data_IF_412577642205
#
_entry.id   IF_412577642205
#
_cell.length_a   1.000
_cell.length_b   1.000
_cell.length_c   1.000
_cell.angle_alpha   90.00
_cell.angle_beta   90.00
_cell.angle_gamma   90.00
#
_symmetry.space_group_name_H-M   'P 1'
#
loop_
_entity.id
_entity.type
_entity.pdbx_description
1 polymer ?
#
# COMPACT_ATOMS: atom_id res chain seq x y z
N UNK A 1 -0.94 -15.08 -2.88
CA UNK A 1 0.09 -14.79 -2.10
C UNK A 1 1.14 -14.03 -2.52
N UNK A 2 2.43 -13.43 -2.17
CA UNK A 2 3.41 -13.29 -3.18
C UNK A 2 4.42 -14.51 -2.78
N UNK A 3 5.37 -14.85 -3.52
CA UNK A 3 6.10 -15.39 -3.37
C UNK A 3 7.41 -15.11 -3.39
N UNK A 4 7.70 -14.34 -2.39
CA UNK A 4 9.08 -13.54 -2.45
C UNK A 4 9.36 -14.46 -0.60
N UNK A 5 10.63 -14.45 -0.74
CA UNK A 5 11.29 -14.43 0.65
C UNK A 5 11.87 -13.05 1.53
N UNK A 6 11.59 -13.40 2.93
CA UNK A 6 11.54 -12.56 3.95
C UNK A 6 10.70 -11.13 4.00
N UNK A 7 9.56 -11.86 3.78
CA UNK A 7 8.53 -11.03 3.79
C UNK A 7 8.08 -10.63 5.61
N UNK A 8 8.41 -11.60 6.35
CA UNK A 8 8.73 -11.68 8.14
C UNK A 8 9.52 -10.81 8.29
N UNK A 9 10.78 -10.70 7.36
CA UNK A 9 11.83 -10.09 8.09
C UNK A 9 11.13 -8.50 8.90
N UNK A 10 11.56 -8.38 9.81
CA UNK A 10 11.52 -6.72 10.67
C UNK A 10 11.45 -5.71 9.70
N UNK A 11 11.24 -4.57 9.33
CA UNK A 11 12.17 -3.66 8.42
C UNK A 11 12.32 -2.53 9.11
N UNK A 12 13.09 -1.48 9.17
CA UNK A 12 13.45 0.12 9.45
C UNK A 12 12.30 0.79 10.54
N UNK A 13 12.50 1.76 10.59
CA UNK A 13 11.80 2.58 11.87
C UNK A 13 10.30 2.73 10.74
N UNK A 14 10.52 3.29 9.83
CA UNK A 14 9.29 3.82 8.56
C UNK A 14 8.60 2.29 8.44
N UNK A 15 8.81 1.30 8.21
CA UNK A 15 8.36 0.25 7.95
C UNK A 15 7.27 -0.39 9.51
N UNK A 16 7.92 -0.32 10.70
CA UNK A 16 7.34 -0.57 12.13
C UNK A 16 6.26 0.73 12.07
N UNK A 17 6.35 2.33 11.64
CA UNK A 17 5.54 3.20 11.82
C UNK A 17 4.62 2.60 11.06
N UNK A 18 4.51 1.88 9.92
CA UNK A 18 3.71 1.86 8.92
C UNK A 18 2.91 0.41 9.05
N UNK A 19 3.44 -0.47 9.56
CA UNK A 19 2.47 -1.58 10.12
C UNK A 19 2.01 -1.56 11.45
N UNK A 20 2.42 -0.79 12.37
CA UNK A 20 1.28 -0.08 13.75
C UNK A 20 0.34 1.29 12.68
N UNK A 21 0.40 1.75 12.08
CA UNK A 21 -0.70 2.18 11.44
C UNK A 21 -1.82 1.59 10.73
N UNK A 22 -1.37 0.42 10.11
CA UNK A 22 -1.97 -0.66 8.88
C UNK A 22 -3.26 -1.14 10.05
N UNK A 23 -2.32 -1.68 10.81
CA UNK A 23 -2.80 -3.16 11.86
C UNK A 23 -4.29 -1.78 13.23
N UNK A 24 -3.59 -0.98 13.65
CA UNK A 24 -4.55 0.19 13.50
C UNK A 24 -6.04 0.71 12.75
N UNK A 25 -5.48 0.77 11.81
CA UNK A 25 -6.52 1.48 10.78
C UNK A 25 -7.64 0.37 10.38
N UNK A 26 -6.81 -1.34 10.18
CA UNK A 26 -7.60 -2.21 9.30
C UNK A 26 -7.58 -3.53 10.35
N UNK A 27 -7.04 -3.48 11.48
CA UNK A 27 -6.92 -4.69 12.18
C UNK A 27 -5.97 -5.48 11.65
N UNK A 28 -5.45 -5.61 10.59
CA UNK A 28 -4.14 -6.25 10.12
C UNK A 28 -3.04 -5.79 9.32
N UNK A 29 -1.76 -6.15 9.59
CA UNK A 29 -1.09 -5.53 8.77
C UNK A 29 -1.25 -6.58 6.81
N UNK A 30 -1.61 -4.94 6.29
CA UNK A 30 -1.67 -6.02 4.69
C UNK A 30 -0.73 -6.65 4.02
N UNK A 31 -0.72 -7.35 3.72
CA UNK A 31 0.30 -8.34 2.32
C UNK A 31 1.12 -7.87 1.91
N UNK A 32 0.09 -6.62 0.97
CA UNK A 32 1.29 -5.71 -0.22
C UNK A 32 2.61 -5.05 0.59
N UNK A 33 2.04 -4.09 1.93
CA UNK A 33 2.63 -3.11 2.34
C UNK A 33 4.57 -4.19 2.89
N UNK A 34 4.26 -5.31 3.91
CA UNK A 34 5.27 -6.16 3.72
C UNK A 34 6.24 -6.22 2.67
N UNK A 35 5.51 -6.40 1.03
CA UNK A 35 6.21 -6.52 0.27
C UNK A 35 7.30 -5.20 -0.22
N UNK A 36 6.67 -3.82 -0.11
CA UNK A 36 6.99 -2.81 0.08
C UNK A 36 8.28 -2.47 1.07
N UNK A 37 7.72 -3.12 2.18
CA UNK A 37 9.02 -2.74 3.31
C UNK A 37 10.62 -3.66 3.20
N UNK A 38 10.46 -4.34 2.22
CA UNK A 38 12.00 -5.02 1.93
C UNK A 38 12.78 -3.97 1.51
N UNK A 39 12.43 -3.07 0.87
CA UNK A 39 13.12 -2.10 0.55
C UNK A 39 12.73 -0.46 0.92
N UNK A 40 13.43 0.03 1.97
CA UNK A 40 13.13 1.58 2.34
C UNK A 40 12.18 2.63 0.89
N UNK A 41 13.48 2.30 0.49
CA UNK A 41 13.59 3.53 -0.60
C UNK A 41 11.81 3.14 -1.74
N UNK A 42 11.71 1.87 -1.50
CA UNK A 42 10.08 1.52 -2.46
C UNK A 42 9.24 1.84 -1.15
N UNK A 43 9.56 1.54 0.20
CA UNK A 43 8.35 1.80 1.00
C UNK A 43 8.06 3.22 0.93
N UNK A 44 9.19 3.94 0.95
CA UNK A 44 8.78 5.74 1.07
C UNK A 44 8.42 6.48 -0.30
N UNK A 45 8.94 6.05 -1.64
CA UNK A 45 8.12 6.38 -2.75
C UNK A 45 7.28 5.82 -3.10
N UNK A 46 6.52 4.91 -2.85
CA UNK A 46 4.91 4.12 -2.68
C UNK A 46 4.09 5.12 -1.71
N UNK A 47 4.55 5.31 -0.37
CA UNK A 47 3.74 6.40 0.52
C UNK A 47 3.39 7.78 -0.12
N UNK A 48 4.39 8.16 -0.59
CA UNK A 48 4.54 9.47 -1.26
C UNK A 48 3.63 9.75 -2.53
N UNK A 49 3.63 8.32 -2.79
CA UNK A 49 2.77 8.79 -4.55
C UNK A 49 1.35 8.54 -4.26
N UNK A 50 1.06 7.35 -2.42
CA UNK A 50 -0.05 7.46 -2.52
C UNK A 50 -0.53 8.42 -1.69
N UNK A 51 0.00 9.47 -0.44
CA UNK A 51 -0.48 10.65 -0.47
C UNK A 51 -0.45 11.28 -1.49
N UNK A 52 -0.15 11.67 -2.49
CA UNK A 52 0.32 12.70 -3.57
C UNK A 52 -1.18 12.58 -4.61
N UNK A 53 -1.73 10.89 -3.97
CA UNK A 53 -2.98 11.02 -5.23
C UNK A 53 -3.91 11.34 -3.94
N UNK A 54 -3.94 10.93 -3.06
CA UNK A 54 -4.92 11.49 -2.10
C UNK A 54 -4.87 12.65 -1.90
N UNK A 55 -4.55 13.77 -1.73
CA UNK A 55 -4.30 14.92 -2.05
C UNK A 55 -5.01 15.79 -2.87
N UNK A 56 -4.58 15.15 -3.85
CA UNK A 56 -4.90 15.48 -5.76
C UNK A 56 -5.90 15.89 -5.49
N UNK A 57 -6.61 17.32 -5.84
CA UNK A 57 -7.87 17.48 -5.38
C UNK A 57 -8.81 17.55 -6.69
N UNK A 58 -8.68 17.60 -7.97
CA UNK A 58 -8.68 17.45 -9.14
C UNK A 58 -10.20 16.65 -9.23
N UNK A 59 -10.18 15.57 -8.32
CA UNK A 59 -10.88 14.44 -8.77
C UNK A 59 -11.70 14.13 -6.98
N UNK A 60 -12.85 14.05 -7.04
CA UNK A 60 -13.30 13.53 -5.95
C UNK A 60 -12.97 12.13 -4.96
N UNK A 61 -12.56 11.50 -4.14
CA UNK A 61 -11.95 10.60 -3.74
C UNK A 61 -13.54 9.55 -4.40
N UNK A 62 -14.37 9.24 -4.37
CA UNK A 62 -15.25 8.27 -4.96
C UNK A 62 -14.79 7.79 -6.14
N UNK A 63 -14.25 9.00 -7.25
CA UNK A 63 -14.31 9.14 -8.42
C UNK A 63 -12.79 8.08 -8.61
N UNK A 64 -12.04 8.63 -8.06
CA UNK A 64 -10.24 7.78 -8.01
C UNK A 64 -11.04 6.73 -7.27
N UNK A 65 -11.84 6.34 -6.50
CA UNK A 65 -11.87 4.51 -5.71
C UNK A 65 -12.36 3.93 -7.55
N UNK A 66 -13.46 4.33 -8.22
CA UNK A 66 -13.64 3.73 -9.04
C UNK A 66 -12.83 3.59 -10.53
N UNK A 67 -12.06 4.33 -10.02
CA UNK A 67 -11.35 4.03 -11.50
C UNK A 67 -10.20 3.13 -10.96
N UNK A 68 -9.89 2.96 -9.51
CA UNK A 68 -9.02 1.85 -8.98
C UNK A 68 -9.67 0.81 -9.24
N UNK A 69 -10.98 0.57 -9.05
CA UNK A 69 -11.74 -0.84 -9.69
C UNK A 69 -11.45 -1.33 -10.26
N UNK A 70 -11.98 -0.50 -11.62
CA UNK A 70 -12.26 -0.48 -12.93
C UNK A 70 -10.79 -1.17 -13.69
N UNK A 71 -9.89 -0.67 -13.06
CA UNK A 71 -8.61 -0.63 -13.80
C UNK A 71 -8.41 -2.46 -13.10
N UNK A 72 -8.37 -2.73 -11.47
CA UNK A 72 -8.14 -3.85 -10.84
C UNK A 72 -8.91 -5.19 -11.34
N UNK A 73 -10.22 -4.84 -11.83
CA UNK A 73 -11.27 -5.67 -12.37
C UNK A 73 -10.15 -5.52 -13.90
N UNK A 74 -10.85 -4.98 -15.50
CA UNK A 74 -9.28 -4.86 -16.08
C UNK A 74 -8.15 -5.78 -16.02
N UNK A 75 -7.28 -5.63 -15.30
CA UNK A 75 -6.04 -6.49 -14.70
C UNK A 75 -6.26 -8.18 -14.57
N UNK A 76 -7.40 -8.18 -14.22
CA UNK A 76 -7.59 -9.58 -13.13
C UNK A 76 -6.66 -9.42 -11.96
N UNK A 77 -6.78 -8.32 -11.21
CA UNK A 77 -6.55 -8.67 -9.59
C UNK A 77 -7.40 -8.42 -8.77
N UNK A 78 -6.85 -9.56 -8.16
CA UNK A 78 -7.78 -10.19 -6.90
C UNK A 78 -7.76 -9.54 -5.86
N UNK A 79 -6.97 -8.54 -5.80
CA UNK A 79 -6.70 -7.72 -4.67
C UNK A 79 -7.29 -6.56 -4.61
#
# INVERSE_FOLDING_TARGET
>A
MARMQGLTRGGGLLARLSFLFTRWRMGKVVTPLRIHALSTGVLWGMTQMMTGQEVASKLSRRLKLLAQLRVAWRVGCPF
#
